data_IF_269326358893
#
_entry.id   IF_269326358893
#
_cell.length_a   1.000
_cell.length_b   1.000
_cell.length_c   1.000
_cell.angle_alpha   90.00
_cell.angle_beta   90.00
_cell.angle_gamma   90.00
#
_symmetry.space_group_name_H-M   'P 1'
#
loop_
_entity.id
_entity.type
_entity.pdbx_description
1 polymer ?
#
# COMPACT_ATOMS: atom_id res chain seq x y z
N UNK A 1 -4.48 19.79 21.44
CA UNK A 1 -5.08 19.04 20.47
C UNK A 1 -3.93 19.31 19.17
N UNK A 2 -3.26 18.21 19.03
CA UNK A 2 -1.96 18.72 18.35
C UNK A 2 -3.25 18.46 16.63
N UNK A 3 -2.43 19.00 15.28
CA UNK A 3 -3.12 18.38 14.09
C UNK A 3 -2.74 16.72 13.78
N UNK A 4 -1.22 16.85 13.64
CA UNK A 4 -0.80 15.49 13.55
C UNK A 4 -1.21 14.24 14.65
N UNK A 5 -1.63 14.78 15.71
CA UNK A 5 -2.52 13.68 16.51
C UNK A 5 -3.56 13.56 16.18
N UNK A 6 -4.20 14.24 15.72
CA UNK A 6 -5.89 14.07 15.77
C UNK A 6 -5.95 13.41 14.31
N UNK A 7 -4.72 13.55 12.92
CA UNK A 7 -4.89 13.06 11.73
C UNK A 7 -4.22 11.40 12.03
N UNK A 8 -3.48 11.15 12.84
CA UNK A 8 -2.76 9.86 13.12
C UNK A 8 -4.00 8.57 14.15
N UNK A 9 -5.06 9.47 14.76
CA UNK A 9 -6.02 8.65 15.89
C UNK A 9 -7.47 8.87 14.66
N UNK A 10 -7.48 9.05 13.26
CA UNK A 10 -8.00 8.96 12.74
C UNK A 10 -8.30 6.92 12.46
N UNK A 11 -9.58 6.45 12.02
CA UNK A 11 -9.55 5.13 11.95
C UNK A 11 -9.30 4.67 10.55
N UNK A 12 -9.09 5.69 9.21
CA UNK A 12 -8.72 4.98 8.16
C UNK A 12 -8.04 6.82 8.05
N UNK A 13 -6.74 6.81 7.10
CA UNK A 13 -6.18 8.38 6.42
C UNK A 13 -5.90 7.59 4.89
N UNK A 14 -6.58 8.60 4.25
CA UNK A 14 -6.08 8.18 3.19
C UNK A 14 -5.50 9.85 2.54
N UNK A 15 -4.76 9.65 1.42
CA UNK A 15 -3.45 10.77 0.83
C UNK A 15 -3.20 10.26 -0.50
N UNK A 16 -4.05 11.75 -0.78
CA UNK A 16 -4.01 12.16 -2.71
C UNK A 16 -2.28 12.87 -2.97
N UNK A 17 -1.91 12.05 -3.85
CA UNK A 17 -0.64 13.14 -4.25
C UNK A 17 -0.57 13.11 -5.61
N UNK A 18 -0.85 14.57 -6.06
CA UNK A 18 -0.70 14.26 -7.47
C UNK A 18 0.16 15.37 -7.93
N UNK A 19 0.46 15.39 -9.50
CA UNK A 19 1.61 16.18 -9.81
C UNK A 19 3.48 15.81 -9.57
N UNK A 20 4.12 16.28 -10.81
CA UNK A 20 5.39 15.90 -10.74
C UNK A 20 6.33 16.17 -9.24
N UNK A 21 5.52 17.69 -8.96
CA UNK A 21 6.27 18.92 -7.84
C UNK A 21 6.07 17.80 -6.67
N UNK A 22 5.38 17.32 -6.27
CA UNK A 22 5.28 16.15 -5.04
C UNK A 22 5.95 14.98 -5.02
N UNK A 23 6.56 14.66 -6.26
CA UNK A 23 7.24 12.97 -6.35
C UNK A 23 8.05 13.24 -5.75
N UNK A 24 9.39 14.36 -4.96
CA UNK A 24 10.11 14.16 -4.18
C UNK A 24 9.53 13.95 -2.96
N UNK A 25 8.17 14.47 -2.51
CA UNK A 25 7.94 14.49 -1.20
C UNK A 25 7.23 13.20 -0.92
N UNK A 26 6.68 12.15 -1.63
CA UNK A 26 6.26 11.49 -1.77
C UNK A 26 7.20 10.01 -1.88
N UNK A 27 8.60 9.85 -2.45
CA UNK A 27 9.52 9.66 -2.32
C UNK A 27 10.49 9.38 -1.26
N UNK A 28 10.36 10.31 -0.58
CA UNK A 28 11.13 10.47 0.70
C UNK A 28 9.86 10.04 2.13
N UNK A 29 8.52 10.06 1.57
CA UNK A 29 7.79 9.53 2.55
C UNK A 29 7.50 7.65 2.57
N UNK A 30 8.16 7.43 1.28
CA UNK A 30 7.85 5.84 1.27
C UNK A 30 9.23 4.63 1.38
N UNK A 31 10.24 5.43 0.59
CA UNK A 31 11.12 4.71 0.58
C UNK A 31 12.47 5.38 1.41
N UNK A 32 11.77 6.89 2.55
CA UNK A 32 12.84 6.66 3.41
C UNK A 32 12.53 6.73 4.77
N UNK A 33 13.29 6.89 6.12
CA UNK A 33 12.27 6.59 7.09
C UNK A 33 11.08 7.61 7.55
N UNK A 34 10.80 7.54 8.86
CA UNK A 34 9.50 9.10 9.18
C UNK A 34 11.06 9.92 9.86
N UNK A 35 10.50 11.39 9.21
CA UNK A 35 11.26 12.59 9.57
C UNK A 35 10.33 13.50 9.51
N UNK A 36 11.06 14.70 10.89
CA UNK A 36 10.43 15.60 11.00
C UNK A 36 10.39 16.65 10.57
N UNK A 37 11.03 16.54 9.00
CA UNK A 37 10.64 17.63 7.89
C UNK A 37 9.89 17.51 6.99
N UNK A 38 9.69 15.77 6.71
CA UNK A 38 8.75 15.14 6.04
C UNK A 38 7.32 14.85 6.63
N UNK A 39 6.67 15.51 7.62
CA UNK A 39 5.29 15.23 7.83
C UNK A 39 4.63 13.86 7.77
N UNK A 40 4.03 13.91 6.14
CA UNK A 40 3.66 13.35 5.47
C UNK A 40 4.10 11.62 5.67
N UNK A 41 5.26 11.39 6.38
CA UNK A 41 6.16 9.88 6.60
C UNK A 41 5.81 9.47 7.95
N UNK A 42 5.05 10.07 8.43
CA UNK A 42 4.42 9.56 9.70
C UNK A 42 2.71 8.65 9.48
N UNK A 43 2.81 8.73 8.07
CA UNK A 43 1.67 7.70 7.60
C UNK A 43 2.11 6.26 7.84
N UNK A 44 3.32 5.82 7.88
CA UNK A 44 4.11 4.74 8.27
C UNK A 44 3.62 4.14 9.67
N UNK A 45 3.45 4.87 10.32
CA UNK A 45 3.12 4.03 11.86
C UNK A 45 1.36 4.29 11.73
N UNK A 46 0.84 4.80 10.87
CA UNK A 46 -0.59 4.55 10.59
C UNK A 46 -1.15 2.95 10.35
N UNK A 47 -1.83 2.10 11.21
CA UNK A 47 -1.75 0.97 10.82
C UNK A 47 -3.13 1.08 9.45
N UNK A 48 -4.17 1.60 9.16
CA UNK A 48 -4.48 1.87 7.80
C UNK A 48 -4.29 2.87 7.20
N UNK A 49 -3.09 3.36 6.90
CA UNK A 49 -2.91 4.69 5.72
C UNK A 49 -3.20 3.79 4.49
N UNK A 50 -3.49 4.70 3.24
CA UNK A 50 -3.67 4.49 1.97
C UNK A 50 -3.28 5.89 1.27
N UNK A 51 -2.20 5.79 0.42
CA UNK A 51 -1.50 7.17 -0.73
C UNK A 51 -2.15 6.30 -1.75
N UNK A 52 -2.73 7.76 -2.26
CA UNK A 52 -3.37 7.37 -3.85
C UNK A 52 -2.45 8.33 -4.74
N UNK A 53 -1.56 8.29 -5.72
CA UNK A 53 -1.00 9.02 -6.22
C UNK A 53 -0.98 8.26 -8.14
N UNK A 54 -0.94 9.66 -8.90
CA UNK A 54 -1.05 9.53 -10.24
C UNK A 54 0.36 9.33 -10.35
N UNK A 55 0.94 9.14 -12.05
CA UNK A 55 1.67 8.60 -12.77
C UNK A 55 3.13 9.50 -12.35
N UNK A 56 2.85 11.01 -12.58
CA UNK A 56 3.24 11.74 -12.72
C UNK A 56 4.76 12.34 -11.33
N UNK A 57 3.86 11.56 -10.45
CA UNK A 57 3.76 11.94 -9.29
C UNK A 57 5.14 10.89 -8.84
N UNK A 58 4.87 9.74 -9.08
CA UNK A 58 6.08 8.46 -9.34
C UNK A 58 7.33 8.61 -9.97
N UNK A 59 7.62 9.85 -10.55
CA UNK A 59 8.48 10.27 -10.98
C UNK A 59 9.83 9.85 -10.69
N UNK A 60 10.22 10.14 -9.13
CA UNK A 60 11.47 10.51 -8.54
C UNK A 60 10.87 8.99 -7.30
N UNK A 61 10.47 7.98 -7.60
CA UNK A 61 10.72 6.63 -6.75
C UNK A 61 11.10 5.66 -7.58
N UNK A 62 11.46 4.68 -7.12
CA UNK A 62 12.58 3.55 -7.62
C UNK A 62 11.41 3.14 -8.26
N UNK A 63 12.02 2.24 -9.12
CA UNK A 63 11.11 1.21 -10.37
C UNK A 63 10.64 -0.05 -9.79
N UNK A 64 11.36 -0.71 -9.08
CA UNK A 64 11.15 -1.53 -7.98
C UNK A 64 9.84 -1.03 -6.83
N UNK A 65 9.81 -0.23 -6.40
CA UNK A 65 8.66 0.38 -5.64
C UNK A 65 7.23 0.49 -6.76
N UNK A 66 7.37 1.24 -7.36
CA UNK A 66 6.39 1.42 -8.40
C UNK A 66 5.86 0.20 -9.34
N UNK A 67 7.17 -1.25 -9.67
CA UNK A 67 6.30 -2.12 -9.55
C UNK A 67 5.92 -3.15 -8.20
N UNK A 68 6.26 -2.59 -7.47
CA UNK A 68 5.46 -3.70 -6.11
C UNK A 68 3.97 -3.49 -5.76
N UNK A 69 3.98 -2.24 -5.54
CA UNK A 69 2.75 -1.65 -5.70
C UNK A 69 1.76 -1.83 -6.93
N UNK A 70 2.31 -1.90 -8.37
CA UNK A 70 1.72 -1.65 -8.91
C UNK A 70 0.82 -3.45 -9.23
N UNK A 71 1.39 -4.36 -8.80
CA UNK A 71 1.36 -5.74 -8.88
C UNK A 71 0.71 -5.89 -7.98
N UNK A 72 0.59 -5.09 -6.49
CA UNK A 72 -0.57 -5.05 -5.42
C UNK A 72 -1.69 -5.05 -5.76
N UNK A 73 -1.95 -3.82 -6.50
CA UNK A 73 -2.70 -3.11 -6.64
C UNK A 73 -3.75 -4.38 -7.88
N UNK A 74 -2.62 -4.97 -8.97
CA UNK A 74 -3.62 -5.70 -9.96
C UNK A 74 -4.46 -6.55 -9.08
N UNK A 75 -3.51 -7.12 -7.88
CA UNK A 75 -4.10 -8.45 -7.15
C UNK A 75 -5.63 -7.56 -6.46
N UNK A 76 -5.32 -6.81 -5.81
CA UNK A 76 -6.50 -5.77 -5.22
C UNK A 76 -7.56 -6.21 -5.95
N UNK A 77 -7.25 -5.26 -7.19
CA UNK A 77 -8.52 -5.13 -8.46
C UNK A 77 -8.84 -6.50 -8.12
N UNK A 78 -8.31 -7.45 -8.52
CA UNK A 78 -8.88 -9.07 -9.03
C UNK A 78 -9.92 -8.89 -7.88
N UNK A 79 -9.15 -8.93 -7.01
CA UNK A 79 -9.75 -9.89 -5.40
C UNK A 79 -11.04 -9.38 -5.34
N UNK A 80 -11.34 -7.90 -5.59
CA UNK A 80 -12.24 -6.99 -4.83
C UNK A 80 -13.69 -6.56 -6.10
N UNK A 81 -13.13 -6.59 -7.53
CA UNK A 81 -13.92 -6.07 -8.66
C UNK A 81 -14.18 -4.33 -8.24
N UNK A 82 -14.39 -4.05 -9.41
CA UNK A 82 -13.90 -2.85 -9.90
C UNK A 82 -14.91 -1.63 -8.65
N UNK A 83 -16.13 -2.58 -8.10
CA UNK A 83 -17.55 -1.52 -7.50
C UNK A 83 -17.17 -1.50 -5.81
N UNK A 84 -15.86 -2.23 -5.10
CA UNK A 84 -15.92 -2.59 -3.77
C UNK A 84 -14.14 -2.32 -3.08
N UNK A 85 -14.34 -0.99 -3.09
CA UNK A 85 -13.19 -0.28 -1.91
C UNK A 85 -14.05 -0.51 -0.48
N UNK A 86 -14.07 -1.39 -0.40
CA UNK A 86 -14.89 -1.70 1.08
C UNK A 86 -13.56 -1.44 1.50
N UNK A 87 -13.30 -0.66 2.82
CA UNK A 87 -12.08 -1.01 3.63
C UNK A 87 -12.06 -1.77 4.85
N UNK A 88 -12.95 -2.79 4.55
CA UNK A 88 -12.83 -4.45 5.57
C UNK A 88 -12.17 -5.47 4.95
N UNK A 89 -10.83 -5.92 5.34
CA UNK A 89 -9.77 -6.32 5.04
C UNK A 89 -10.44 -8.24 5.36
N UNK A 90 -11.73 -8.36 4.84
CA UNK A 90 -12.36 -9.82 5.34
C UNK A 90 -11.91 -10.91 4.23
N UNK A 91 -10.88 -11.51 3.83
CA UNK A 91 -10.30 -12.10 2.68
C UNK A 91 -11.08 -13.63 3.23
N UNK A 92 -12.45 -14.03 2.64
CA UNK A 92 -13.02 -14.80 2.42
C UNK A 92 -12.68 -15.79 1.72
N UNK A 93 -11.66 -15.39 0.54
CA UNK A 93 -11.03 -16.07 -0.71
C UNK A 93 -9.98 -16.58 -0.28
N UNK A 94 -9.25 -16.16 0.15
CA UNK A 94 -7.92 -17.06 0.52
C UNK A 94 -7.89 -18.49 0.94
N UNK A 95 -8.78 -19.10 1.70
CA UNK A 95 -9.09 -20.40 2.01
C UNK A 95 -9.19 -21.22 0.21
N UNK A 96 -9.45 -20.86 -0.66
CA UNK A 96 -9.67 -21.52 -1.75
C UNK A 96 -8.23 -21.47 -2.98
N UNK A 97 -7.13 -20.34 -2.09
CA UNK A 97 -5.64 -20.45 -3.13
C UNK A 97 -5.08 -21.33 -2.13
N UNK A 98 -4.75 -21.25 -1.11
CA UNK A 98 -4.11 -22.14 -0.12
C UNK A 98 -4.55 -23.71 -0.77
N UNK A 99 -6.02 -23.98 -0.69
CA UNK A 99 -5.99 -25.44 -0.37
C UNK A 99 -5.42 -26.27 -2.36
N UNK A 100 -5.65 -25.06 -2.94
CA UNK A 100 -4.59 -25.42 -4.27
C UNK A 100 -2.99 -25.50 -4.16
N UNK A 101 -2.64 -24.82 -3.16
CA UNK A 101 -1.30 -24.96 -3.34
C UNK A 101 -0.52 -26.46 -2.65
N UNK A 102 -1.15 -26.62 -2.04
CA UNK A 102 -0.84 -28.04 -0.86
C UNK A 102 -1.06 -29.59 -2.05
N UNK A 103 -0.97 -29.45 -3.26
CA UNK A 103 -1.22 -31.10 -4.07
C UNK A 103 0.12 -30.84 -4.64
N UNK A 104 1.45 -30.43 -4.25
CA UNK A 104 2.56 -30.78 -4.76
C UNK A 104 2.88 -31.92 -4.49
N UNK A 105 3.38 -33.24 -5.32
CA UNK A 105 3.91 -34.58 -4.75
C UNK A 105 5.58 -34.65 -4.10
N UNK A 106 5.20 -35.17 -2.70
CA UNK A 106 6.42 -35.86 -1.90
C UNK A 106 7.40 -35.99 -3.09
N UNK A 107 8.27 -35.78 -3.13
CA UNK A 107 9.70 -36.03 -3.79
C UNK A 107 10.26 -36.96 -2.22
N UNK A 108 10.13 -38.28 -2.52
CA UNK A 108 11.24 -38.84 -1.11
C UNK A 108 12.32 -38.67 -1.23
N UNK A 109 13.23 -38.26 0.16
CA UNK A 109 14.39 -37.83 -0.47
C UNK A 109 14.97 -39.44 0.37
N UNK A 110 16.03 -40.25 -0.92
CA UNK A 110 16.47 -40.86 0.15
C UNK A 110 18.37 -40.46 0.31
#
# INVERSE_FOLDING_TARGET
MSLYSTVMDAREVVILITGAHKAIALAKCIEEGINHMWTVSAIQMHPKGLIVCDEDATLELHVKTVKYFKSIEHVHHSLIGSENLSLQGGVKQLKNVLAAADSRPSTPME
#
